data_IF_010026807577
#
_entry.id   IF_010026807577
#
_cell.length_a   1.000
_cell.length_b   1.000
_cell.length_c   1.000
_cell.angle_alpha   90.00
_cell.angle_beta   90.00
_cell.angle_gamma   90.00
#
_symmetry.space_group_name_H-M   'P 1'
#
loop_
_entity.id
_entity.type
_entity.pdbx_description
1 polymer ?
#
# COMPACT_ATOMS: atom_id res chain seq x y z
N UNK A 1 13.00 -2.88 9.07
CA UNK A 1 12.25 -4.12 8.22
C UNK A 1 13.30 -5.51 9.28
N UNK A 2 12.30 -6.35 9.52
CA UNK A 2 13.16 -7.71 10.31
C UNK A 2 12.86 -8.99 9.21
N UNK A 3 12.44 -8.92 8.46
CA UNK A 3 12.21 -10.03 7.37
C UNK A 3 11.88 -9.58 6.14
N UNK A 4 12.32 -10.86 4.88
CA UNK A 4 11.87 -10.85 3.45
C UNK A 4 13.29 -10.17 2.90
N UNK A 5 14.16 -9.97 3.06
CA UNK A 5 15.28 -9.74 2.56
C UNK A 5 16.50 -10.61 2.93
N UNK A 6 17.63 -10.78 2.28
CA UNK A 6 18.64 -11.49 2.78
C UNK A 6 19.76 -10.62 3.07
N UNK A 7 20.33 -9.37 2.53
CA UNK A 7 21.08 -8.02 3.29
C UNK A 7 20.33 -6.51 3.07
N UNK A 8 20.24 -6.16 4.59
CA UNK A 8 19.94 -4.80 4.02
C UNK A 8 21.62 -4.35 4.63
N UNK A 9 21.51 -2.98 3.74
CA UNK A 9 22.50 -1.66 4.15
C UNK A 9 22.19 -0.69 4.83
N UNK A 10 22.59 -0.33 5.64
CA UNK A 10 22.16 1.13 5.89
C UNK A 10 23.47 2.25 5.55
N UNK A 11 23.58 3.02 5.34
CA UNK A 11 24.38 4.43 4.92
C UNK A 11 24.77 4.40 6.32
N UNK A 12 25.41 4.77 7.15
CA UNK A 12 26.05 5.06 8.60
C UNK A 12 27.65 6.12 8.04
N UNK A 13 27.64 7.19 6.77
CA UNK A 13 28.07 8.15 6.87
C UNK A 13 29.43 7.25 5.88
N UNK A 14 30.47 6.48 6.81
CA UNK A 14 32.20 6.95 6.56
C UNK A 14 31.94 4.88 5.43
N UNK A 15 31.19 3.92 6.34
CA UNK A 15 30.86 2.64 5.36
C UNK A 15 29.51 2.40 5.77
N UNK A 16 29.00 1.12 5.44
CA UNK A 16 27.47 0.74 5.36
C UNK A 16 27.22 -0.44 6.53
N UNK A 17 26.18 -0.24 7.49
CA UNK A 17 26.16 -1.41 8.55
C UNK A 17 25.57 -2.56 7.74
N UNK A 18 25.81 -3.48 7.88
CA UNK A 18 24.79 -4.71 6.84
C UNK A 18 24.50 -5.31 7.72
N UNK A 19 22.77 -5.87 7.60
CA UNK A 19 22.01 -6.70 8.08
C UNK A 19 21.75 -7.74 7.86
N UNK A 20 21.28 -8.94 8.15
CA UNK A 20 20.73 -10.02 7.41
C UNK A 20 19.28 -10.20 8.29
N UNK A 21 18.23 -10.81 7.84
CA UNK A 21 17.13 -10.63 8.11
C UNK A 21 17.03 -11.52 9.70
N UNK A 22 16.14 -11.51 10.49
CA UNK A 22 15.84 -12.19 11.56
C UNK A 22 15.17 -13.96 11.25
N UNK A 23 14.27 -13.92 10.43
CA UNK A 23 14.05 -15.14 9.69
C UNK A 23 15.10 -15.81 8.71
N UNK A 24 14.81 -16.42 7.98
CA UNK A 24 15.62 -17.23 7.03
C UNK A 24 16.49 -16.63 6.00
N UNK A 25 17.91 -16.63 7.26
CA UNK A 25 19.67 -15.55 7.05
C UNK A 25 20.26 -16.30 6.17
N UNK A 26 19.73 -17.86 6.39
CA UNK A 26 20.77 -18.63 5.36
C UNK A 26 21.39 -18.06 4.00
N UNK A 27 20.88 -17.51 3.37
CA UNK A 27 21.30 -16.93 1.92
C UNK A 27 22.00 -15.79 2.05
N UNK A 28 21.54 -14.68 3.39
CA UNK A 28 22.46 -13.62 3.94
C UNK A 28 24.08 -14.07 4.46
N UNK A 29 23.35 -15.02 5.02
CA UNK A 29 25.21 -15.59 5.64
C UNK A 29 26.04 -15.94 4.60
N UNK A 30 25.10 -16.75 3.83
CA UNK A 30 26.48 -17.56 2.41
C UNK A 30 26.94 -16.19 1.62
N UNK A 31 25.71 -15.33 1.56
CA UNK A 31 26.58 -13.69 0.93
C UNK A 31 27.48 -13.22 1.42
N UNK A 32 27.11 -12.84 3.24
CA UNK A 32 28.46 -12.48 4.01
C UNK A 32 29.55 -12.99 3.84
N UNK A 33 29.77 -14.83 4.05
CA UNK A 33 30.59 -16.05 3.52
C UNK A 33 31.20 -15.73 2.16
N UNK A 34 31.04 -15.58 1.34
CA UNK A 34 31.02 -15.36 0.42
C UNK A 34 32.25 -13.97 -0.31
N UNK A 35 31.96 -13.31 0.46
CA UNK A 35 32.05 -11.67 0.23
C UNK A 35 33.14 -11.27 1.85
N UNK A 36 33.57 -12.28 2.15
CA UNK A 36 34.16 -12.01 3.65
C UNK A 36 35.48 -10.72 3.70
N UNK A 37 35.86 -10.51 2.65
CA UNK A 37 36.87 -9.71 2.09
C UNK A 37 36.71 -8.38 2.39
N UNK A 38 35.09 -8.12 1.76
CA UNK A 38 34.12 -6.58 1.78
C UNK A 38 33.77 -6.63 3.15
N UNK A 39 33.47 -7.05 4.16
CA UNK A 39 33.13 -7.46 5.39
C UNK A 39 33.78 -7.48 6.46
N UNK A 40 33.64 -6.71 7.69
CA UNK A 40 34.11 -7.08 8.85
C UNK A 40 32.94 -6.64 10.00
N UNK A 41 33.05 -6.97 11.18
CA UNK A 41 32.06 -7.26 12.20
C UNK A 41 31.67 -6.15 12.92
N UNK A 42 30.87 -5.68 12.59
CA UNK A 42 30.01 -4.12 13.20
C UNK A 42 30.63 -4.47 14.80
N UNK A 43 30.77 -2.90 14.88
CA UNK A 43 31.37 -2.21 16.23
C UNK A 43 30.12 -1.65 16.85
N UNK A 44 30.19 -1.79 18.22
CA UNK A 44 28.98 -1.16 19.33
C UNK A 44 28.69 -0.01 19.02
N UNK A 45 29.49 0.89 18.40
CA UNK A 45 29.32 1.98 17.53
C UNK A 45 28.63 2.31 16.67
N UNK A 46 28.66 1.46 15.74
CA UNK A 46 27.96 1.61 14.53
C UNK A 46 26.72 0.78 14.71
N UNK A 47 26.69 -0.02 15.57
CA UNK A 47 25.14 -0.58 16.23
C UNK A 47 24.06 0.59 16.43
N UNK A 48 24.73 1.52 17.33
CA UNK A 48 24.46 2.86 17.50
C UNK A 48 23.94 3.89 16.49
N UNK A 49 25.15 3.83 15.42
CA UNK A 49 24.50 4.84 14.98
C UNK A 49 23.50 4.36 13.57
N UNK A 50 23.28 3.62 13.39
CA UNK A 50 22.47 2.87 12.63
C UNK A 50 21.00 3.05 13.17
N UNK A 51 21.11 2.51 14.51
CA UNK A 51 19.75 2.64 15.11
C UNK A 51 19.22 4.57 14.92
N UNK A 52 20.01 5.23 15.29
CA UNK A 52 19.69 6.22 15.21
C UNK A 52 19.29 6.91 13.38
N UNK A 53 20.12 6.52 12.88
CA UNK A 53 19.36 6.44 11.14
C UNK A 53 18.43 6.54 11.08
N UNK A 54 18.18 5.27 11.50
CA UNK A 54 16.57 4.63 10.99
C UNK A 54 16.01 5.45 12.28
N UNK A 55 15.87 5.44 13.24
CA UNK A 55 14.83 6.25 14.12
C UNK A 55 14.57 7.88 14.02
N UNK A 56 15.53 8.68 12.85
CA UNK A 56 15.86 9.91 12.46
C UNK A 56 15.03 9.81 10.63
N UNK A 57 15.29 8.34 10.14
CA UNK A 57 14.46 8.42 9.34
C UNK A 57 12.82 8.15 9.74
N UNK A 58 13.05 7.23 10.63
CA UNK A 58 10.85 7.17 10.90
C UNK A 58 10.36 9.09 11.25
N UNK A 59 11.19 9.69 11.97
CA UNK A 59 10.85 10.88 12.55
C UNK A 59 10.50 11.54 11.19
N UNK A 60 11.12 11.39 10.09
CA UNK A 60 10.87 12.57 8.90
C UNK A 60 9.27 12.11 8.32
N UNK A 61 8.72 10.82 8.79
CA UNK A 61 7.37 10.71 8.30
C UNK A 61 6.47 11.43 9.32
N UNK A 62 5.55 12.63 8.84
CA UNK A 62 4.92 13.36 8.89
C UNK A 62 3.37 12.91 9.59
N UNK A 63 2.86 12.16 9.03
CA UNK A 63 1.66 11.09 8.62
C UNK A 63 1.42 9.71 9.48
N UNK A 64 1.16 9.36 9.97
CA UNK A 64 0.81 8.56 11.04
C UNK A 64 -0.76 7.94 11.14
N UNK A 65 -0.24 6.71 10.64
CA UNK A 65 -2.06 6.30 10.72
C UNK A 65 -2.42 4.73 11.79
N UNK A 66 -2.87 3.76 11.96
CA UNK A 66 -3.43 3.06 12.73
C UNK A 66 -3.91 1.97 11.66
N UNK A 67 -2.51 1.24 10.65
CA UNK A 67 -2.75 0.09 10.31
C UNK A 67 -3.35 -0.87 10.64
N UNK A 68 -2.70 -1.49 11.67
CA UNK A 68 -3.54 -2.54 12.67
C UNK A 68 -4.45 -2.69 12.68
N UNK A 69 -5.18 -1.37 13.86
CA UNK A 69 -6.45 -1.58 14.05
C UNK A 69 -7.09 -1.27 12.63
N UNK A 70 -6.88 -0.65 11.84
CA UNK A 70 -7.91 -0.54 10.40
C UNK A 70 -8.27 -2.04 10.08
N UNK A 71 -6.96 -2.73 9.68
CA UNK A 71 -6.90 -4.07 9.26
C UNK A 71 -7.82 -5.20 10.20
N UNK A 72 -7.73 -5.24 11.36
CA UNK A 72 -8.82 -5.70 12.48
C UNK A 72 -10.26 -5.48 12.42
N UNK A 73 -10.70 -4.06 12.41
CA UNK A 73 -11.97 -3.90 12.15
C UNK A 73 -12.48 -3.90 11.08
N UNK A 74 -11.64 -3.88 9.95
CA UNK A 74 -12.21 -4.87 8.35
C UNK A 74 -12.21 -5.78 8.57
N UNK A 75 -11.91 -6.84 9.24
CA UNK A 75 -11.93 -8.18 9.30
C UNK A 75 -13.06 -8.41 10.28
N UNK A 76 -13.43 -7.68 11.02
CA UNK A 76 -15.00 -7.76 12.01
C UNK A 76 -15.95 -7.14 11.13
N UNK A 77 -16.09 -6.08 10.93
CA UNK A 77 -17.18 -5.41 9.77
C UNK A 77 -16.70 -5.17 8.24
N UNK A 78 -18.09 -5.09 7.64
CA UNK A 78 -17.75 -3.91 6.52
C UNK A 78 -17.31 -2.38 6.91
N UNK A 79 -16.80 -1.57 5.74
CA UNK A 79 -16.37 -0.07 6.09
C UNK A 79 -17.80 0.56 6.61
N UNK A 80 -17.96 1.73 6.92
CA UNK A 80 -19.21 2.53 7.43
C UNK A 80 -19.59 3.21 5.95
N UNK A 81 -20.90 2.81 5.39
CA UNK A 81 -21.32 3.19 4.31
C UNK A 81 -21.42 4.66 4.10
N UNK A 82 -21.26 5.63 5.49
CA UNK A 82 -21.38 7.43 5.33
C UNK A 82 -20.43 7.62 4.85
N UNK A 83 -18.84 6.65 5.52
CA UNK A 83 -17.61 7.40 4.96
C UNK A 83 -17.35 6.31 3.59
N UNK A 84 -17.79 5.56 3.04
CA UNK A 84 -17.78 5.25 1.06
C UNK A 84 -18.55 5.98 0.40
N UNK A 85 -19.63 6.84 0.78
CA UNK A 85 -20.29 7.69 0.11
C UNK A 85 -19.46 9.21 0.41
N UNK A 86 -18.88 9.38 1.32
CA UNK A 86 -18.27 10.32 1.09
C UNK A 86 -17.17 10.58 0.32
N UNK A 87 -16.06 9.18 0.62
CA UNK A 87 -14.76 9.36 -0.45
C UNK A 87 -15.31 9.08 -2.06
N UNK A 88 -16.25 7.88 -1.87
CA UNK A 88 -17.08 7.77 -3.43
C UNK A 88 -17.46 9.61 -4.20
N UNK A 89 -18.33 10.77 -3.65
CA UNK A 89 -18.34 11.45 -3.97
C UNK A 89 -17.18 12.75 -4.61
N UNK A 90 -16.07 12.30 -3.89
CA UNK A 90 -14.91 13.13 -4.14
C UNK A 90 -14.17 12.54 -5.36
N UNK A 91 -14.10 11.06 -6.04
CA UNK A 91 -13.70 10.59 -6.30
C UNK A 91 -13.59 10.90 -7.86
N UNK A 92 -12.85 10.56 -8.75
CA UNK A 92 -12.99 10.92 -10.51
C UNK A 92 -12.68 9.67 -11.05
N UNK A 93 -12.98 8.49 -10.01
CA UNK A 93 -12.64 7.66 -10.97
C UNK A 93 -11.22 7.55 -11.98
N UNK A 94 -10.35 8.22 -12.27
CA UNK A 94 -9.19 8.61 -12.90
C UNK A 94 -8.45 7.24 -13.10
N UNK A 95 -8.32 6.72 -11.72
CA UNK A 95 -7.27 5.56 -10.98
C UNK A 95 -5.66 5.60 -11.17
N UNK A 96 -5.74 6.95 -10.99
CA UNK A 96 -3.89 7.36 -10.72
C UNK A 96 -3.37 7.16 -9.52
N UNK A 97 -3.64 6.82 -8.37
CA UNK A 97 -3.45 5.92 -7.67
C UNK A 97 -3.21 4.15 -7.35
N UNK A 98 -4.01 3.74 -8.40
CA UNK A 98 -3.47 2.29 -8.91
C UNK A 98 -2.36 2.86 -9.60
N UNK A 99 -1.86 3.52 -10.68
CA UNK A 99 -0.76 3.59 -11.50
C UNK A 99 0.78 4.28 -10.63
N UNK A 100 0.27 4.83 -9.97
CA UNK A 100 1.44 5.62 -9.21
C UNK A 100 1.74 4.38 -8.16
N UNK A 101 1.19 3.41 -7.70
CA UNK A 101 1.74 2.50 -6.42
C UNK A 101 2.17 1.41 -6.57
N UNK A 102 3.53 1.07 -6.43
CA UNK A 102 4.68 0.05 -6.63
C UNK A 102 3.76 -1.11 -6.24
N UNK A 103 2.80 -1.34 -5.13
CA UNK A 103 2.18 -2.47 -4.91
C UNK A 103 0.88 -3.00 -5.68
N UNK A 104 0.68 -1.90 -6.24
CA UNK A 104 -0.41 -2.30 -7.56
C UNK A 104 -0.22 -3.12 -8.47
N UNK A 105 -0.93 -4.43 -8.63
CA UNK A 105 -0.61 -5.40 -10.11
C UNK A 105 -1.76 -5.58 -10.79
N UNK A 106 -3.34 -4.49 -10.84
CA UNK A 106 -4.35 -4.86 -11.39
C UNK A 106 -3.61 -5.04 -13.27
N UNK A 107 -4.44 -5.68 -13.89
CA UNK A 107 -4.25 -5.76 -15.64
C UNK A 107 -5.54 -6.51 -16.25
N UNK A 108 -5.48 -6.22 -17.40
CA UNK A 108 -6.49 -6.69 -18.52
C UNK A 108 -6.17 -8.05 -19.16
N UNK A 109 -6.81 -8.26 -19.90
CA UNK A 109 -6.24 -9.02 -21.23
C UNK A 109 -7.20 -9.05 -21.83
N UNK A 110 -6.73 -9.13 -23.17
CA UNK A 110 -7.54 -8.75 -24.63
C UNK A 110 -6.93 -9.97 -25.62
N UNK A 111 -7.84 -10.28 -26.22
CA UNK A 111 -7.21 -11.48 -27.05
C UNK A 111 -7.82 -10.79 -28.41
N UNK A 112 -6.74 -10.15 -29.56
CA UNK A 112 -6.65 -9.83 -30.92
C UNK A 112 -6.56 -10.79 -31.73
N UNK A 113 -7.36 -10.77 -32.93
CA UNK A 113 -7.25 -11.25 -33.91
C UNK A 113 -6.47 -10.48 -34.92
N UNK A 114 -5.25 -11.00 -35.42
CA UNK A 114 -4.38 -10.78 -36.51
C UNK A 114 -4.83 -11.30 -38.06
N UNK A 115 -5.03 -12.84 -37.84
CA UNK A 115 -5.65 -13.12 -39.19
C UNK A 115 -6.57 -14.18 -39.17
N UNK A 116 -7.51 -14.66 -40.18
CA UNK A 116 -8.33 -16.05 -39.89
C UNK A 116 -7.80 -16.96 -39.03
N UNK A 117 -6.54 -17.48 -38.93
CA UNK A 117 -5.90 -18.56 -38.47
C UNK A 117 -4.79 -18.30 -37.12
N UNK A 118 -4.96 -16.58 -37.13
CA UNK A 118 -3.52 -16.10 -36.18
C UNK A 118 -4.42 -14.45 -34.70
N UNK A 119 -4.25 -15.16 -33.85
CA UNK A 119 -4.23 -14.03 -33.25
C UNK A 119 -3.04 -14.30 -32.34
N UNK A 120 -3.15 -12.78 -31.04
CA UNK A 120 -2.27 -12.74 -30.01
C UNK A 120 -3.04 -12.27 -28.59
N UNK A 121 -2.63 -12.52 -27.80
CA UNK A 121 -3.27 -12.33 -26.13
C UNK A 121 -2.32 -11.54 -25.94
N UNK A 122 -3.13 -10.15 -25.58
CA UNK A 122 -2.26 -9.08 -25.13
C UNK A 122 -2.30 -8.53 -23.47
N UNK A 123 -1.68 -8.75 -22.70
CA UNK A 123 -1.53 -7.82 -21.18
C UNK A 123 -1.12 -6.57 -21.33
N UNK A 124 -2.27 -5.71 -20.69
CA UNK A 124 -2.56 -4.61 -20.19
C UNK A 124 -2.11 -3.92 -19.10
N UNK A 125 -1.59 -2.80 -18.40
CA UNK A 125 -2.00 -2.07 -17.50
C UNK A 125 -3.32 -1.83 -17.13
N UNK A 126 -4.35 -2.35 -16.06
CA UNK A 126 -5.56 -1.44 -15.75
C UNK A 126 -6.10 -1.39 -14.01
N UNK A 127 -6.98 -0.98 -14.09
CA UNK A 127 -7.20 -0.43 -12.57
C UNK A 127 -8.63 -0.45 -12.21
N UNK A 128 -8.33 -1.34 -10.81
CA UNK A 128 -10.12 -1.80 -10.09
C UNK A 128 -10.83 -0.31 -9.95
N UNK A 129 -10.35 0.33 -10.07
CA UNK A 129 -11.72 1.93 -10.06
C UNK A 129 -12.13 1.88 -11.46
N UNK A 130 -11.83 1.67 -12.60
CA UNK A 130 -12.41 1.90 -13.88
C UNK A 130 -13.98 1.14 -13.88
N UNK A 131 -14.79 1.34 -14.56
CA UNK A 131 -16.19 1.22 -14.62
C UNK A 131 -16.21 -0.27 -15.67
N UNK A 132 -15.28 -0.46 -16.39
CA UNK A 132 -14.93 -1.22 -16.99
C UNK A 132 -14.35 -3.10 -16.92
N UNK A 133 -13.76 -2.02 -15.56
CA UNK A 133 -12.41 -3.73 -15.01
C UNK A 133 -13.20 -5.00 -15.17
N UNK A 134 -14.58 -4.90 -13.89
CA UNK A 134 -15.15 -6.04 -13.81
C UNK A 134 -16.40 -5.99 -14.77
N UNK A 135 -16.49 -5.67 -16.00
CA UNK A 135 -17.33 -5.82 -16.48
C UNK A 135 -17.19 -7.16 -17.83
N UNK A 136 -18.02 -8.05 -17.61
CA UNK A 136 -18.22 -9.19 -18.61
C UNK A 136 -18.93 -9.26 -19.36
N UNK A 137 -19.31 -10.33 -20.06
CA UNK A 137 -19.44 -10.77 -21.37
C UNK A 137 -20.90 -10.61 -20.69
N UNK A 138 -21.93 -9.78 -21.92
CA UNK A 138 -23.39 -10.00 -21.85
C UNK A 138 -23.87 -7.95 -21.32
N UNK A 139 -22.61 -7.55 -20.78
CA UNK A 139 -22.63 -6.20 -20.49
C UNK A 139 -23.65 -6.51 -18.66
N UNK A 140 -23.11 -7.21 -17.90
CA UNK A 140 -22.96 -7.79 -16.66
C UNK A 140 -21.88 -7.51 -16.27
N UNK A 141 -22.23 -6.16 -14.68
CA UNK A 141 -20.97 -5.38 -14.16
C UNK A 141 -21.59 -5.98 -12.90
N UNK A 142 -20.31 -6.60 -12.28
CA UNK A 142 -21.05 -6.98 -10.54
C UNK A 142 -20.50 -5.50 -9.22
N UNK A 143 -19.83 -4.52 -10.37
CA UNK A 143 -19.38 -4.04 -9.25
C UNK A 143 -19.56 -2.09 -10.39
N UNK A 144 -20.62 -1.85 -10.44
CA UNK A 144 -21.09 -1.29 -11.32
C UNK A 144 -21.21 -0.25 -10.24
N UNK A 145 -21.26 0.28 -8.88
CA UNK A 145 -21.14 1.59 -8.42
C UNK A 145 -19.66 2.08 -8.33
N UNK A 146 -19.54 3.34 -7.88
CA UNK A 146 -18.18 4.11 -8.02
C UNK A 146 -17.71 3.77 -6.69
N UNK A 147 -18.65 3.63 -5.52
CA UNK A 147 -18.67 3.71 -3.99
C UNK A 147 -17.76 2.42 -3.91
N UNK A 148 -18.42 1.36 -4.52
CA UNK A 148 -17.37 -0.21 -4.56
C UNK A 148 -16.75 -0.14 -5.45
N UNK A 149 -16.35 0.38 -6.19
CA UNK A 149 -15.12 0.26 -7.62
C UNK A 149 -13.93 0.85 -6.79
N UNK A 150 -14.30 1.97 -5.80
CA UNK A 150 -13.36 2.55 -5.56
C UNK A 150 -13.04 2.22 -3.88
N UNK A 151 -13.64 1.00 -3.61
CA UNK A 151 -13.26 0.93 -1.95
C UNK A 151 -12.75 -0.68 -2.30
N UNK A 152 -12.94 -1.35 -3.35
CA UNK A 152 -11.91 -2.48 -3.86
C UNK A 152 -10.16 -1.82 -3.67
N UNK A 153 -9.92 -0.42 -4.22
CA UNK A 153 -9.05 -0.40 -4.16
C UNK A 153 -7.96 -0.07 -2.46
N UNK A 154 -8.73 -0.03 -1.74
CA UNK A 154 -8.23 -0.02 0.25
C UNK A 154 -8.39 -1.57 0.58
N UNK A 155 -9.76 -2.22 0.13
CA UNK A 155 -9.71 -3.15 0.65
C UNK A 155 -8.97 -4.66 0.30
N UNK A 156 -8.47 -4.75 -1.35
CA UNK A 156 -7.64 -4.92 -1.66
C UNK A 156 -6.09 -5.24 -0.68
N UNK A 157 -5.82 -3.76 -0.67
CA UNK A 157 -4.75 -3.42 0.42
C UNK A 157 -4.20 -4.02 1.72
N UNK A 158 -5.55 -3.62 2.42
CA UNK A 158 -5.53 -3.52 3.96
C UNK A 158 -6.44 -5.04 4.45
N UNK A 159 -7.48 -5.88 3.74
CA UNK A 159 -8.17 -6.45 3.71
C UNK A 159 -7.81 -8.50 3.36
N UNK A 160 -7.93 -7.91 1.70
CA UNK A 160 -7.72 -9.55 0.75
C UNK A 160 -6.59 -9.60 0.81
N UNK A 161 -5.40 -8.56 0.72
CA UNK A 161 -3.52 -9.13 0.99
C UNK A 161 -3.58 -9.87 1.70
N UNK A 162 -3.95 -9.29 3.33
CA UNK A 162 -3.73 -9.83 4.53
C UNK A 162 -4.17 -11.17 4.38
N UNK A 163 -5.68 -11.58 4.15
CA UNK A 163 -6.22 -12.64 4.16
C UNK A 163 -5.39 -14.19 2.94
N UNK A 164 -4.80 -12.96 1.86
CA UNK A 164 -3.80 -14.32 1.05
C UNK A 164 -2.44 -13.87 1.34
N UNK A 165 -1.39 -13.25 2.00
CA UNK A 165 0.07 -13.05 1.80
C UNK A 165 0.26 -13.03 3.45
N UNK A 166 -0.86 -13.06 4.26
CA UNK A 166 -0.68 -12.66 6.17
C UNK A 166 0.13 -10.74 5.87
N UNK A 167 -0.10 -10.16 5.44
CA UNK A 167 0.19 -9.02 5.56
C UNK A 167 -0.11 -7.92 4.50
N UNK A 168 -0.16 -6.78 4.78
CA UNK A 168 -0.69 -5.50 4.04
C UNK A 168 0.26 -4.94 3.12
N UNK A 169 -0.69 -5.06 2.17
CA UNK A 169 0.36 -4.84 0.57
C UNK A 169 0.49 -3.15 0.54
N UNK A 170 -0.19 -1.87 1.36
CA UNK A 170 0.48 -0.61 1.23
C UNK A 170 2.25 -0.41 1.95
N UNK A 171 2.68 0.16 1.12
CA UNK A 171 4.12 0.48 1.80
C UNK A 171 4.42 1.66 2.47
N UNK A 172 2.97 2.76 2.84
CA UNK A 172 3.05 3.82 3.64
C UNK A 172 3.80 4.96 2.60
N UNK A 173 3.99 4.27 1.09
CA UNK A 173 5.20 5.28 0.18
C UNK A 173 4.40 6.94 -0.17
N UNK A 174 2.97 7.01 0.41
CA UNK A 174 2.42 8.68 0.19
C UNK A 174 1.77 9.01 -1.12
N UNK A 175 2.31 8.35 -2.28
CA UNK A 175 2.24 8.66 -3.73
C UNK A 175 0.68 8.65 -3.78
N UNK A 176 0.02 8.24 -3.88
CA UNK A 176 -2.09 7.83 -3.85
C UNK A 176 -2.21 9.31 -3.16
N UNK A 177 -1.69 9.74 -1.99
CA UNK A 177 -2.10 10.90 -1.26
C UNK A 177 -1.68 12.03 -1.91
N UNK A 178 -0.46 12.23 -2.65
CA UNK A 178 0.23 13.45 -3.43
C UNK A 178 -0.80 13.83 -4.57
N UNK A 179 -0.50 12.94 -5.19
CA UNK A 179 -1.55 12.60 -6.84
C UNK A 179 -2.97 12.94 -6.83
N UNK A 180 -3.94 12.79 -5.50
CA UNK A 180 -4.79 12.73 -5.58
C UNK A 180 -5.90 13.82 -5.81
N UNK A 181 -6.15 14.58 -6.31
CA UNK A 181 -6.98 16.07 -6.63
C UNK A 181 -8.15 15.80 -5.82
N UNK A 182 -9.30 14.68 -5.48
CA UNK A 182 -10.24 14.93 -4.85
C UNK A 182 -10.02 14.17 -3.30
N UNK A 183 -8.67 14.28 -2.66
CA UNK A 183 -8.50 13.40 -1.67
C UNK A 183 -9.25 12.59 -1.29
N UNK A 184 -9.01 11.30 -1.80
CA UNK A 184 -9.53 10.09 -1.94
C UNK A 184 -8.63 8.86 -2.29
N UNK A 185 -7.89 8.85 -0.54
CA UNK A 185 -6.72 8.40 -0.40
C UNK A 185 -6.24 7.68 0.76
N UNK A 186 -5.71 6.73 1.18
CA UNK A 186 -5.43 5.26 1.68
C UNK A 186 -5.59 5.85 3.58
N UNK A 187 -4.66 7.14 3.96
CA UNK A 187 -4.58 7.30 5.50
C UNK A 187 -6.09 8.04 5.41
N UNK A 188 -6.97 8.51 4.07
CA UNK A 188 -8.17 9.16 5.14
C UNK A 188 -9.37 7.74 5.09
N UNK A 189 -8.70 6.92 4.01
CA UNK A 189 -9.31 5.93 4.08
C UNK A 189 -9.42 4.91 5.67
N UNK A 190 -8.45 4.74 6.04
CA UNK A 190 -7.62 4.44 7.29
C UNK A 190 -8.44 5.02 8.66
N UNK A 191 -8.14 6.29 8.43
CA UNK A 191 -8.74 7.67 9.52
C UNK A 191 -9.97 7.13 9.69
N UNK A 192 -10.93 7.31 8.69
CA UNK A 192 -12.20 7.00 8.80
C UNK A 192 -12.66 6.04 9.09
N UNK A 193 -11.37 4.67 8.82
CA UNK A 193 -12.56 2.98 9.50
C UNK A 193 -12.29 3.40 11.00
N UNK A 194 -11.41 3.93 11.26
CA UNK A 194 -10.76 3.75 12.82
C UNK A 194 -11.33 4.79 13.81
N UNK A 195 -12.41 6.08 12.98
CA UNK A 195 -12.62 6.82 13.56
C UNK A 195 -14.47 6.51 14.00
N UNK A 196 -14.59 6.09 13.26
CA UNK A 196 -16.41 5.57 13.09
C UNK A 196 -15.88 4.58 14.24
N UNK A 197 -15.55 3.35 14.63
CA UNK A 197 -15.24 2.92 15.59
C UNK A 197 -15.04 3.55 17.64
N UNK A 198 -14.33 4.74 16.90
CA UNK A 198 -14.28 5.91 18.43
C UNK A 198 -15.86 6.55 18.26
N UNK A 199 -16.61 6.83 17.28
CA UNK A 199 -17.54 7.55 17.35
C UNK A 199 -19.02 6.71 17.36
N UNK A 200 -18.41 5.64 17.98
CA UNK A 200 -19.54 4.56 18.40
C UNK A 200 -20.09 4.62 19.91
N UNK A 201 -18.95 5.65 20.65
CA UNK A 201 -19.06 6.06 21.85
C UNK A 201 -19.47 7.41 21.92
N UNK A 202 -18.67 8.50 20.42
CA UNK A 202 -19.38 9.90 20.98
C UNK A 202 -19.80 10.35 18.91
N UNK A 203 -21.10 10.33 18.83
CA UNK A 203 -21.74 11.37 18.14
C UNK A 203 -21.40 12.75 18.12
N UNK A 204 -20.40 12.98 16.96
CA UNK A 204 -20.23 14.82 17.03
C UNK A 204 -18.66 14.97 16.04
N UNK A 205 -19.39 15.17 14.55
CA UNK A 205 -18.71 15.99 13.47
C UNK A 205 -16.91 16.49 13.41
N UNK A 206 -16.39 15.87 13.11
CA UNK A 206 -15.26 15.94 12.43
C UNK A 206 -15.31 17.35 11.19
N UNK A 207 -14.68 18.18 11.66
CA UNK A 207 -14.66 19.15 10.79
C UNK A 207 -13.56 19.59 9.64
N UNK A 208 -14.07 20.35 8.87
CA UNK A 208 -12.71 20.63 7.53
C UNK A 208 -11.52 21.18 7.79
N UNK A 209 -10.56 20.17 7.70
CA UNK A 209 -9.28 20.64 7.78
C UNK A 209 -8.67 21.12 6.42
N UNK A 210 -8.54 22.56 6.43
CA UNK A 210 -8.21 23.39 5.61
C UNK A 210 -6.84 23.30 5.69
N UNK A 211 -6.00 22.91 4.82
CA UNK A 211 -4.43 23.34 4.96
C UNK A 211 -4.65 24.62 5.00
N UNK A 212 -4.01 25.39 5.38
CA UNK A 212 -3.36 26.58 5.22
C UNK A 212 -1.82 26.31 4.22
N UNK A 213 -2.38 27.58 3.25
CA UNK A 213 -1.43 28.36 2.39
C UNK A 213 -0.32 29.01 3.76
N UNK A 214 1.02 28.72 3.54
CA UNK A 214 2.25 29.68 3.11
C UNK A 214 2.98 29.25 2.74
#
# INVERSE_FOLDING_TARGET
>A
MQRGFDLQLTDIGSHYHVTTAQDDCSRGHDLLSQFSASFCSASAADDTTMRQVNEKAQTMFSLAVDVERCVTLLNDSPPPAPLLQQLAARCQGCAGCAFVCPTCSCFTISDQKLSDQHGERVRRWDACTFTGFTKMAGNHNPVDGESQRMTKRFLHKLQHDVALYGQVSCVGCGRCVDMCFGGVDIVRFINGVCAVDDEGSLAGTVGDGSLGDE
#
